data_IF_428996760983
#
_entry.id   IF_428996760983
#
_cell.length_a   1.000
_cell.length_b   1.000
_cell.length_c   1.000
_cell.angle_alpha   90.00
_cell.angle_beta   90.00
_cell.angle_gamma   90.00
#
_symmetry.space_group_name_H-M   'P 1'
#
loop_
_entity.id
_entity.type
_entity.pdbx_description
1 polymer ?
#
# COMPACT_ATOMS: atom_id res chain seq x y z
N UNK A 1 -3.17 23.23 16.47
CA UNK A 1 -3.16 21.77 16.23
C UNK A 1 -3.36 20.76 17.20
N UNK A 2 -5.11 20.47 16.99
CA UNK A 2 -5.44 18.98 18.01
C UNK A 2 -4.41 18.28 18.42
N UNK A 3 -3.83 18.60 20.17
CA UNK A 3 -3.36 17.24 20.46
C UNK A 3 -3.48 15.67 20.38
N UNK A 4 -3.36 15.14 19.58
CA UNK A 4 -3.16 13.45 18.95
C UNK A 4 -3.88 12.70 20.97
N UNK A 5 -4.63 12.08 20.50
CA UNK A 5 -5.28 11.24 22.19
C UNK A 5 -4.79 9.87 21.55
N UNK A 6 -3.94 9.29 22.48
CA UNK A 6 -3.58 7.92 22.20
C UNK A 6 -4.06 6.80 23.29
N UNK A 7 -4.73 5.75 23.64
CA UNK A 7 -5.20 4.97 24.57
C UNK A 7 -4.25 3.62 24.20
N UNK A 8 -3.71 3.55 25.27
CA UNK A 8 -2.88 2.37 25.76
C UNK A 8 -3.89 1.01 25.30
N UNK A 9 -3.21 0.19 24.40
CA UNK A 9 -3.75 -1.15 24.14
C UNK A 9 -5.76 -1.09 23.41
N UNK A 10 -5.64 0.21 22.60
CA UNK A 10 -7.02 0.29 22.07
C UNK A 10 -6.61 0.44 20.54
N UNK A 11 -7.53 0.08 19.76
CA UNK A 11 -7.43 0.38 18.54
C UNK A 11 -7.18 2.33 18.17
N UNK A 12 -6.29 2.03 17.21
CA UNK A 12 -5.83 3.61 16.14
C UNK A 12 -5.94 3.27 14.85
N UNK A 13 -7.16 3.65 14.57
CA UNK A 13 -7.31 4.11 12.84
C UNK A 13 -6.06 5.52 12.27
N UNK A 14 -4.62 5.40 11.40
CA UNK A 14 -3.50 5.98 11.10
C UNK A 14 -3.44 6.04 9.63
N UNK A 15 -3.90 7.24 8.93
CA UNK A 15 -3.73 7.38 7.77
C UNK A 15 -2.65 8.23 7.53
N UNK A 16 -1.91 7.93 6.21
CA UNK A 16 -1.00 9.07 5.85
C UNK A 16 -0.98 9.25 4.25
N UNK A 17 -1.23 10.62 3.80
CA UNK A 17 -1.15 11.00 2.25
C UNK A 17 0.47 11.57 1.85
N UNK A 18 0.68 11.35 1.24
CA UNK A 18 1.72 12.57 0.27
C UNK A 18 1.49 13.99 0.48
N UNK A 19 2.86 14.81 0.63
CA UNK A 19 2.68 16.28 0.82
C UNK A 19 1.83 16.73 -0.52
N UNK A 20 1.62 16.22 -1.61
CA UNK A 20 1.00 16.66 -3.12
C UNK A 20 -0.02 15.97 -3.10
N UNK A 21 -0.31 15.45 -2.82
CA UNK A 21 -1.47 14.41 -2.71
C UNK A 21 -0.65 13.73 -3.98
N UNK A 22 0.23 13.23 -4.61
CA UNK A 22 0.72 12.46 -5.61
C UNK A 22 0.50 11.18 -5.30
N UNK A 23 0.49 10.22 -6.43
CA UNK A 23 0.34 8.72 -7.03
C UNK A 23 2.08 8.60 -5.72
N UNK A 24 1.82 7.34 -4.96
CA UNK A 24 3.16 7.07 -4.40
C UNK A 24 3.44 5.27 -4.87
N UNK A 25 2.39 4.58 -5.57
CA UNK A 25 2.27 2.96 -5.73
C UNK A 25 2.39 3.33 -6.91
N UNK A 26 3.58 3.00 -7.79
CA UNK A 26 2.37 2.91 -9.34
C UNK A 26 3.28 1.18 -9.88
N UNK A 27 3.89 0.42 -8.56
CA UNK A 27 4.25 -0.64 -9.49
C UNK A 27 3.92 -1.43 -8.32
N UNK A 28 4.04 -3.40 -8.31
CA UNK A 28 4.26 -3.85 -6.96
C UNK A 28 5.53 -4.03 -6.51
N UNK A 29 6.55 -3.64 -7.04
CA UNK A 29 7.69 -2.69 -6.30
C UNK A 29 7.45 -1.92 -5.35
N UNK A 30 6.91 -0.47 -5.24
CA UNK A 30 7.01 0.20 -4.49
C UNK A 30 5.55 -0.05 -3.09
N UNK A 31 4.33 -1.37 -3.72
CA UNK A 31 3.77 -1.80 -2.52
C UNK A 31 4.69 -3.06 -1.37
N UNK A 32 5.75 -3.72 -2.27
CA UNK A 32 6.28 -4.89 -1.72
C UNK A 32 7.28 -4.17 -0.81
N UNK A 33 8.55 -3.24 -1.22
CA UNK A 33 9.22 -2.01 -0.54
C UNK A 33 8.26 -2.02 0.70
N UNK A 34 7.33 -1.16 0.44
CA UNK A 34 6.35 -0.62 1.58
C UNK A 34 5.89 -1.61 2.96
N UNK A 35 5.55 -2.54 2.04
CA UNK A 35 5.11 -3.99 2.81
C UNK A 35 6.33 -4.01 3.98
N UNK A 36 6.93 -4.86 3.45
CA UNK A 36 8.22 -5.56 4.09
C UNK A 36 8.82 -4.04 4.89
N UNK A 37 9.05 -3.27 4.51
CA UNK A 37 9.29 -2.27 5.53
C UNK A 37 8.72 -1.99 6.81
N UNK A 38 7.22 -1.66 6.76
CA UNK A 38 5.85 -1.83 7.34
C UNK A 38 5.65 -2.89 8.63
N UNK A 39 6.16 -4.29 8.09
CA UNK A 39 5.62 -5.50 8.55
C UNK A 39 7.31 -5.29 9.65
N UNK A 40 8.45 -5.08 8.99
CA UNK A 40 9.34 -5.03 9.89
C UNK A 40 9.76 -4.29 11.12
N UNK A 41 9.77 -3.05 11.13
CA UNK A 41 9.48 -1.76 11.70
C UNK A 41 7.86 -2.55 12.97
N UNK A 42 7.07 -3.02 12.48
CA UNK A 42 5.86 -3.59 13.31
C UNK A 42 6.37 -4.81 14.14
N UNK A 43 7.12 -5.54 13.46
CA UNK A 43 7.88 -6.85 14.74
C UNK A 43 8.97 -6.18 15.35
N UNK A 44 9.50 -5.17 15.16
CA UNK A 44 10.83 -4.88 15.56
C UNK A 44 10.14 -3.96 16.97
N UNK A 45 8.91 -3.21 17.03
CA UNK A 45 8.40 -2.41 17.81
C UNK A 45 7.21 -3.22 18.43
N UNK A 46 6.79 -4.48 18.45
CA UNK A 46 5.59 -5.08 18.83
C UNK A 46 4.55 -4.06 19.18
N UNK A 47 4.05 -3.70 17.65
CA UNK A 47 2.96 -3.39 17.08
C UNK A 47 1.87 -4.06 16.89
N UNK A 48 1.07 -4.14 17.34
CA UNK A 48 -0.13 -5.41 16.71
C UNK A 48 -0.79 -4.45 15.39
N UNK A 49 -0.98 -4.97 14.63
CA UNK A 49 -1.62 -4.61 13.04
C UNK A 49 -3.12 -5.07 12.90
N UNK A 50 -4.02 -4.81 12.76
CA UNK A 50 -5.40 -5.29 12.53
C UNK A 50 -5.54 -5.38 11.48
N UNK A 51 -5.09 -3.81 10.59
CA UNK A 51 -5.85 -3.83 9.16
C UNK A 51 -4.62 -2.83 8.44
N UNK A 52 -3.73 -3.01 7.12
CA UNK A 52 -3.30 -2.17 6.40
C UNK A 52 -4.16 -2.21 4.90
N UNK A 53 -3.72 -1.03 4.41
CA UNK A 53 -4.13 -0.35 3.08
C UNK A 53 -3.99 0.09 2.55
N UNK A 54 -2.52 -0.08 1.64
CA UNK A 54 -2.54 0.76 1.16
C UNK A 54 -3.08 1.05 -0.12
N UNK A 55 -2.61 2.30 -0.58
CA UNK A 55 -3.66 2.71 -2.06
C UNK A 55 -2.81 3.82 -2.57
N UNK A 56 -3.27 3.64 -3.61
CA UNK A 56 -2.41 4.52 -5.02
C UNK A 56 -1.75 5.91 -4.18
N UNK A 57 -2.77 6.68 -3.66
CA UNK A 57 -1.50 7.98 -3.25
C UNK A 57 -1.65 8.58 -1.62
N UNK A 58 -2.27 7.18 -0.85
CA UNK A 58 -2.03 7.57 0.25
C UNK A 58 -1.89 5.67 0.94
N UNK A 59 -2.54 6.45 2.51
CA UNK A 59 -2.50 4.62 3.59
C UNK A 59 -3.68 5.02 4.58
N UNK A 60 -3.95 3.90 4.87
CA UNK A 60 -4.90 3.37 6.00
C UNK A 60 -4.40 2.18 6.52
N UNK A 61 -4.32 2.27 8.18
CA UNK A 61 -3.70 1.18 9.28
C UNK A 61 -4.78 1.23 10.06
N UNK A 62 -4.86 0.03 10.76
CA UNK A 62 -5.49 -0.03 11.86
C UNK A 62 -4.76 -0.80 13.28
N UNK A 63 -3.91 -0.05 14.06
CA UNK A 63 -2.96 -0.66 14.68
C UNK A 63 -3.14 -0.39 15.98
N UNK A 64 -3.00 -1.38 16.98
CA UNK A 64 -2.63 -1.42 18.55
C UNK A 64 -1.16 -1.00 18.83
N UNK A 65 -1.15 -0.19 20.17
CA UNK A 65 0.03 0.21 20.54
C UNK A 65 -0.22 0.37 21.95
N UNK A 66 1.04 0.23 22.40
CA UNK A 66 0.70 0.09 24.06
C UNK A 66 1.07 1.39 24.78
N UNK A 67 1.56 2.65 23.75
CA UNK A 67 1.98 4.05 24.59
C UNK A 67 1.67 4.68 23.12
N UNK A 68 1.56 6.06 22.93
CA UNK A 68 1.60 7.01 22.66
C UNK A 68 2.80 7.23 21.64
N UNK A 69 4.53 6.98 22.17
CA UNK A 69 5.56 6.82 22.03
C UNK A 69 5.97 5.88 21.12
N UNK A 70 5.80 4.85 21.15
CA UNK A 70 5.70 3.67 20.31
C UNK A 70 5.19 3.73 18.84
N UNK A 71 3.57 3.76 18.96
CA UNK A 71 3.16 4.41 17.60
C UNK A 71 3.41 5.66 16.84
N UNK A 72 4.01 7.02 17.59
CA UNK A 72 4.70 7.73 16.75
C UNK A 72 6.17 7.51 16.45
N UNK A 73 7.03 6.56 17.40
CA UNK A 73 7.86 5.99 16.97
C UNK A 73 7.77 4.82 15.75
N UNK A 74 6.67 4.42 15.43
CA UNK A 74 6.56 3.19 14.50
C UNK A 74 6.28 3.80 13.24
N UNK A 75 5.65 4.72 13.57
CA UNK A 75 5.02 5.50 11.94
C UNK A 75 6.02 6.19 11.20
N UNK A 76 6.75 7.06 12.11
CA UNK A 76 8.09 7.99 12.06
C UNK A 76 9.13 6.85 11.11
N UNK A 77 9.49 6.10 11.76
CA UNK A 77 10.67 5.00 11.43
C UNK A 77 9.86 4.52 9.99
N UNK A 78 9.30 3.75 9.93
CA UNK A 78 8.38 3.08 8.37
C UNK A 78 8.49 4.30 7.40
N UNK A 79 7.80 4.98 7.95
CA UNK A 79 7.52 6.89 7.05
C UNK A 79 8.76 6.56 6.11
N UNK A 80 10.11 7.57 7.71
CA UNK A 80 11.03 7.40 7.03
C UNK A 80 11.96 6.49 6.14
N UNK A 81 12.19 5.16 6.27
CA UNK A 81 12.42 3.95 5.48
C UNK A 81 12.32 3.84 4.45
N UNK A 82 10.96 4.08 4.30
CA UNK A 82 10.07 3.94 3.03
C UNK A 82 10.65 5.29 2.12
N UNK A 83 10.14 6.42 2.80
CA UNK A 83 10.47 7.43 2.15
C UNK A 83 11.80 7.57 1.17
N UNK A 84 12.95 7.18 1.98
CA UNK A 84 14.22 7.11 1.85
C UNK A 84 14.70 6.45 0.81
N UNK A 85 14.06 4.84 0.49
CA UNK A 85 13.81 4.03 -0.28
C UNK A 85 13.27 4.30 -1.93
N UNK A 86 12.37 4.97 -1.63
CA UNK A 86 11.50 5.78 -2.56
C UNK A 86 11.99 6.70 -3.34
N UNK A 87 12.95 7.36 -2.53
CA UNK A 87 13.41 9.02 -2.76
C UNK A 87 14.76 8.31 -3.72
N UNK A 88 15.82 7.32 -2.93
CA UNK A 88 16.62 6.83 -3.59
C UNK A 88 16.19 6.55 -5.17
N UNK A 89 15.43 5.45 -5.59
CA UNK A 89 14.85 4.67 -6.26
C UNK A 89 14.73 6.06 -7.14
N UNK A 90 14.14 7.28 -7.57
CA UNK A 90 13.77 8.19 -7.92
C UNK A 90 15.29 9.39 -8.07
N UNK A 91 16.35 9.38 -7.14
CA UNK A 91 17.17 10.38 -7.81
C UNK A 91 16.14 11.46 -6.81
N UNK A 92 15.17 11.67 -6.38
CA UNK A 92 14.99 12.67 -5.58
C UNK A 92 14.99 12.76 -3.68
N UNK A 93 15.35 13.85 -3.47
CA UNK A 93 15.19 14.59 -1.88
C UNK A 93 13.75 15.30 -1.45
N UNK A 94 14.15 15.12 -0.42
CA UNK A 94 12.41 15.80 0.38
C UNK A 94 11.76 14.75 0.97
N UNK A 95 10.62 15.23 1.46
CA UNK A 95 9.90 14.76 2.54
C UNK A 95 8.48 13.85 1.43
N UNK A 96 8.60 12.63 1.93
CA UNK A 96 7.34 12.34 0.84
C UNK A 96 6.13 12.35 1.24
N UNK A 97 6.01 11.53 2.59
CA UNK A 97 4.44 12.07 3.36
C UNK A 97 3.89 13.29 3.68
N UNK A 98 3.23 14.07 3.60
CA UNK A 98 2.75 14.81 4.69
C UNK A 98 2.93 14.72 6.54
N UNK A 99 3.23 15.98 7.18
CA UNK A 99 3.31 16.13 8.24
C UNK A 99 2.54 16.97 8.96
N UNK A 100 1.76 16.38 10.13
CA UNK A 100 2.27 14.86 10.94
C UNK A 100 1.01 13.84 10.06
N UNK A 101 1.27 12.87 10.58
CA UNK A 101 0.62 11.66 10.24
C UNK A 101 -1.12 11.88 10.78
N UNK A 102 -2.17 11.37 10.20
CA UNK A 102 -3.52 11.35 10.52
C UNK A 102 -3.64 10.65 11.92
N UNK A 103 -4.70 10.48 13.14
CA UNK A 103 -4.95 9.35 14.20
C UNK A 103 -5.82 9.73 14.59
N UNK A 104 -7.08 8.88 14.90
CA UNK A 104 -8.12 8.46 15.74
C UNK A 104 -8.07 7.30 16.08
N UNK A 105 -8.35 7.53 17.39
CA UNK A 105 -8.28 6.04 18.67
C UNK A 105 -9.98 5.51 18.28
N UNK A 106 -10.06 4.44 18.28
CA UNK A 106 -11.23 3.75 18.34
C UNK A 106 -11.66 2.95 19.62
N UNK A 107 -12.78 3.75 20.16
CA UNK A 107 -12.90 2.89 21.20
C UNK A 107 -14.51 1.77 21.24
N UNK A 108 -13.80 0.60 22.19
CA UNK A 108 -14.86 -0.43 21.90
C UNK A 108 -15.54 -0.84 20.65
N UNK A 109 -15.65 -2.17 20.43
CA UNK A 109 -16.04 -2.74 19.13
C UNK A 109 -16.85 -2.24 18.29
N UNK A 110 -18.12 -1.68 18.56
CA UNK A 110 -18.69 -0.55 17.15
C UNK A 110 -17.43 -0.07 16.42
N UNK A 111 -16.74 0.56 17.12
CA UNK A 111 -16.16 1.89 16.43
C UNK A 111 -14.91 1.17 15.87
N UNK A 112 -14.34 -0.27 16.54
CA UNK A 112 -13.36 -1.25 15.55
C UNK A 112 -13.90 -1.56 14.25
N UNK A 113 -14.73 -2.67 14.27
CA UNK A 113 -15.61 -2.92 13.24
C UNK A 113 -16.00 -1.84 11.99
N UNK A 114 -16.55 -0.53 12.67
CA UNK A 114 -16.59 0.60 11.44
C UNK A 114 -15.35 0.83 10.87
N UNK A 115 -14.27 1.17 11.57
CA UNK A 115 -12.64 1.31 11.02
C UNK A 115 -11.93 0.14 10.54
N UNK A 116 -12.39 -1.23 11.09
CA UNK A 116 -12.10 -2.08 9.97
C UNK A 116 -12.70 -2.60 8.55
N UNK A 117 -14.10 -2.19 8.43
CA UNK A 117 -14.56 -2.13 7.47
C UNK A 117 -14.28 -1.20 6.02
N UNK A 118 -14.19 0.22 6.88
CA UNK A 118 -13.60 1.14 6.47
C UNK A 118 -11.98 1.01 5.55
N UNK A 119 -11.19 0.86 6.52
CA UNK A 119 -10.06 0.85 6.15
C UNK A 119 -10.02 -0.58 4.45
N UNK A 120 -10.75 -1.48 4.72
CA UNK A 120 -10.74 -2.39 3.69
C UNK A 120 -11.35 -2.17 2.75
N UNK A 121 -12.51 -1.29 2.90
CA UNK A 121 -13.69 -1.10 1.85
C UNK A 121 -13.01 0.16 0.77
N UNK A 122 -12.25 0.81 1.17
CA UNK A 122 -11.15 1.87 0.55
C UNK A 122 -11.21 1.52 -1.06
N UNK A 123 -10.30 0.00 -1.40
CA UNK A 123 -10.57 0.29 -2.85
C UNK A 123 -11.60 -0.56 -3.43
N UNK A 124 -12.69 -0.67 -2.70
CA UNK A 124 -13.90 -0.77 -3.04
C UNK A 124 -14.93 0.35 -3.87
N UNK A 125 -14.49 1.41 -2.44
CA UNK A 125 -15.19 2.83 -3.26
C UNK A 125 -14.33 3.53 -3.93
N UNK A 126 -13.42 3.21 -3.76
CA UNK A 126 -12.64 3.87 -5.27
C UNK A 126 -12.81 3.25 -6.68
N UNK A 127 -13.13 2.23 -6.48
CA UNK A 127 -13.50 1.20 -7.96
C UNK A 127 -12.41 0.09 -8.33
N UNK A 128 -11.17 0.20 -7.79
CA UNK A 128 -10.34 -0.66 -8.02
C UNK A 128 -10.39 -1.98 -7.75
N UNK A 129 -11.66 -2.71 -6.99
CA UNK A 129 -11.92 -3.73 -6.94
C UNK A 129 -13.43 -4.44 -6.90
N UNK A 130 -14.21 -5.04 -6.89
CA UNK A 130 -15.38 -5.08 -6.19
C UNK A 130 -15.49 -5.31 -5.02
N UNK A 131 -14.42 -6.31 -4.48
CA UNK A 131 -14.73 -6.76 -2.97
C UNK A 131 -13.52 -6.58 -2.17
N UNK A 132 -13.24 -6.38 -1.28
CA UNK A 132 -12.05 -6.01 -0.21
C UNK A 132 -10.81 -6.63 -0.55
N UNK A 133 -11.38 -8.14 -0.52
CA UNK A 133 -9.94 -9.18 -0.67
C UNK A 133 -9.57 -9.78 -1.92
N UNK A 134 -10.50 -8.69 -2.69
CA UNK A 134 -10.08 -8.79 -4.53
C UNK A 134 -8.54 -7.69 -4.73
N UNK A 135 -8.38 -7.10 -3.53
CA UNK A 135 -7.47 -6.15 -3.54
C UNK A 135 -6.45 -6.40 -2.71
N UNK A 136 -4.87 -7.33 -3.65
CA UNK A 136 -3.78 -7.62 -2.89
C UNK A 136 -3.67 -6.95 -1.41
N UNK A 137 -3.67 -5.90 -1.67
CA UNK A 137 -2.92 -4.78 -0.51
C UNK A 137 -4.01 -4.38 0.78
N UNK A 138 -5.61 -5.24 0.45
CA UNK A 138 -5.94 -5.21 1.81
C UNK A 138 -5.13 -6.69 2.95
N UNK A 139 -4.49 -7.27 1.88
CA UNK A 139 -4.08 -8.52 2.56
C UNK A 139 -4.88 -9.98 3.21
N UNK A 140 -6.08 -9.41 3.11
CA UNK A 140 -8.01 -10.28 3.45
C UNK A 140 -7.28 -11.89 2.85
N UNK A 141 -7.22 -11.78 2.00
CA UNK A 141 -6.99 -13.12 1.08
C UNK A 141 -6.05 -14.28 1.84
N UNK A 142 -4.81 -13.37 2.00
CA UNK A 142 -3.46 -13.98 2.80
C UNK A 142 -3.96 -14.14 4.12
N UNK A 143 -5.33 -14.66 4.75
CA UNK A 143 -5.53 -15.48 5.94
C UNK A 143 -5.57 -16.28 6.35
N UNK A 144 -6.06 -17.11 4.63
CA UNK A 144 -6.57 -18.54 4.74
C UNK A 144 -5.39 -19.22 3.50
N UNK A 145 -4.94 -18.26 2.34
CA UNK A 145 -4.57 -19.03 1.10
C UNK A 145 -2.97 -17.98 1.06
N UNK A 146 -2.11 -19.31 0.50
CA UNK A 146 -0.48 -18.39 0.55
C UNK A 146 -0.43 -18.21 -0.30
N UNK A 147 -1.24 -18.09 -1.85
CA UNK A 147 -1.21 -17.90 -3.02
C UNK A 147 -2.59 -17.28 -3.79
N UNK A 148 -2.94 -16.16 -2.51
CA UNK A 148 -4.24 -15.59 -3.40
C UNK A 148 -4.45 -15.23 -4.70
N UNK A 149 -3.21 -14.28 -5.04
CA UNK A 149 -3.27 -13.51 -6.20
C UNK A 149 -2.14 -14.31 -7.67
N UNK A 150 -1.42 -15.70 -7.26
CA UNK A 150 -0.81 -16.47 -8.20
C UNK A 150 -0.89 -17.75 -8.48
N UNK A 151 -0.40 -18.74 -9.04
CA UNK A 151 -0.62 -20.10 -8.95
C UNK A 151 0.33 -20.41 -7.66
N UNK A 152 0.02 -21.83 -7.52
CA UNK A 152 0.95 -22.44 -6.20
C UNK A 152 2.26 -22.39 -6.63
N UNK A 153 2.87 -22.25 -5.14
CA UNK A 153 4.50 -22.44 -6.01
C UNK A 153 4.79 -23.53 -5.09
N UNK A 154 5.61 -23.98 -5.92
CA UNK A 154 6.34 -25.71 -5.63
C UNK A 154 7.86 -25.08 -5.87
N UNK A 155 8.66 -25.05 -4.47
CA UNK A 155 9.27 -24.90 -4.05
C UNK A 155 10.95 -25.67 -4.54
N UNK A 156 10.27 -26.95 -4.28
CA UNK A 156 10.88 -28.01 -5.15
C UNK A 156 11.05 -28.25 -6.53
N UNK A 157 10.15 -27.81 -7.07
CA UNK A 157 9.85 -27.99 -9.05
C UNK A 157 10.81 -26.57 -9.02
N UNK A 158 10.40 -25.33 -8.87
CA UNK A 158 11.21 -24.31 -8.80
C UNK A 158 12.13 -24.17 -9.61
N UNK A 159 12.41 -23.35 -10.67
CA UNK A 159 14.30 -23.13 -11.19
C UNK A 159 14.85 -22.42 -10.46
N UNK A 160 16.42 -22.77 -10.63
CA UNK A 160 17.43 -22.90 -9.77
C UNK A 160 17.51 -21.42 -9.30
N UNK A 161 17.18 -20.44 -10.66
CA UNK A 161 16.73 -18.69 -10.06
C UNK A 161 15.52 -18.50 -8.81
N UNK A 162 14.90 -18.89 -8.95
CA UNK A 162 13.59 -19.38 -8.47
C UNK A 162 14.32 -19.14 -6.91
N UNK A 163 14.96 -20.80 -6.74
CA UNK A 163 15.34 -21.07 -5.44
C UNK A 163 16.02 -20.33 -4.45
N UNK A 164 17.16 -19.58 -6.04
CA UNK A 164 17.96 -18.70 -5.17
C UNK A 164 17.29 -17.14 -4.17
N UNK A 165 16.22 -16.92 -5.46
CA UNK A 165 15.51 -15.49 -5.02
C UNK A 165 14.94 -16.04 -3.61
N UNK A 166 14.31 -17.12 -3.49
CA UNK A 166 13.25 -17.58 -2.23
C UNK A 166 14.27 -17.87 -0.92
N UNK A 167 16.06 -18.35 -1.44
CA UNK A 167 16.43 -18.45 -0.09
C UNK A 167 16.91 -17.17 0.22
N UNK A 168 17.42 -16.00 -0.74
CA UNK A 168 18.12 -14.53 -0.31
C UNK A 168 16.46 -13.95 0.05
N UNK A 169 15.43 -13.82 -0.06
CA UNK A 169 14.52 -13.39 0.60
C UNK A 169 13.97 -14.16 2.22
N UNK A 170 14.45 -15.29 2.36
CA UNK A 170 14.16 -15.98 3.62
C UNK A 170 15.23 -15.31 4.26
N UNK A 171 16.19 -15.37 3.77
CA UNK A 171 17.45 -14.70 4.50
C UNK A 171 17.60 -13.44 5.08
N UNK A 172 16.59 -12.33 4.52
CA UNK A 172 16.81 -11.32 4.34
C UNK A 172 15.54 -10.77 5.83
N UNK A 173 14.55 -11.61 5.78
CA UNK A 173 13.70 -11.79 6.67
C UNK A 173 13.78 -12.20 7.88
N UNK A 174 15.19 -13.48 8.16
CA UNK A 174 15.53 -13.59 9.53
C UNK A 174 16.47 -13.20 9.76
N UNK A 175 17.08 -11.70 9.14
CA UNK A 175 18.14 -11.01 9.29
C UNK A 175 17.34 -9.76 10.06
N UNK A 176 16.09 -9.35 9.94
CA UNK A 176 15.40 -8.45 10.43
C UNK A 176 15.10 -7.33 9.42
N UNK A 177 15.83 -7.80 8.39
CA UNK A 177 15.81 -6.71 6.67
C UNK A 177 14.40 -6.88 6.22
N UNK A 178 14.70 -5.92 5.33
CA UNK A 178 13.32 -5.27 4.50
C UNK A 178 13.85 -5.48 2.90
N UNK A 179 12.57 -5.81 2.21
CA UNK A 179 13.32 -5.66 0.68
C UNK A 179 13.45 -4.68 0.16
N UNK A 180 14.19 -4.30 -0.82
CA UNK A 180 14.66 -3.16 -1.24
C UNK A 180 14.32 -3.44 -2.97
N UNK A 181 14.24 -1.80 -3.44
CA UNK A 181 14.13 -2.03 -5.01
C UNK A 181 14.95 -2.66 -5.83
N UNK A 182 16.40 -2.63 -5.71
CA UNK A 182 16.98 -3.47 -6.22
C UNK A 182 17.07 -4.51 -6.38
N UNK A 183 16.74 -5.08 -5.07
CA UNK A 183 17.08 -6.57 -5.16
C UNK A 183 15.31 -7.19 -5.54
N UNK A 184 14.54 -6.28 -5.79
CA UNK A 184 13.33 -6.72 -6.65
C UNK A 184 13.47 -7.00 -8.00
N UNK A 185 14.34 -6.08 -8.50
CA UNK A 185 14.31 -5.65 -9.90
C UNK A 185 15.76 -6.63 -10.13
N UNK A 186 16.22 -7.27 -9.36
CA UNK A 186 17.19 -8.29 -9.75
C UNK A 186 16.37 -9.66 -10.43
N UNK A 187 15.44 -10.09 -8.97
CA UNK A 187 14.94 -10.91 -9.19
C UNK A 187 14.07 -11.09 -10.52
N UNK A 188 12.86 -9.64 -10.75
CA UNK A 188 12.48 -9.93 -11.61
C UNK A 188 12.94 -9.98 -13.36
N UNK A 189 14.25 -9.40 -13.31
CA UNK A 189 14.65 -9.75 -14.38
C UNK A 189 15.34 -11.15 -14.95
N UNK A 190 15.10 -12.41 -14.09
CA UNK A 190 15.14 -13.26 -14.20
C UNK A 190 13.70 -13.98 -14.07
N UNK A 191 12.67 -13.51 -14.14
CA UNK A 191 11.48 -14.41 -13.70
C UNK A 191 10.59 -14.05 -14.85
N UNK A 192 10.18 -14.84 -14.96
CA UNK A 192 8.64 -15.01 -15.86
C UNK A 192 7.86 -14.18 -15.13
N UNK A 193 6.26 -13.79 -15.65
CA UNK A 193 5.30 -12.94 -15.13
C UNK A 193 4.76 -13.92 -14.03
N UNK A 194 4.78 -14.84 -14.38
CA UNK A 194 4.06 -15.99 -13.49
C UNK A 194 4.97 -16.08 -11.80
N UNK A 195 6.26 -16.72 -12.48
CA UNK A 195 7.00 -16.61 -10.95
C UNK A 195 7.11 -15.18 -10.18
N UNK A 196 6.74 -14.22 -11.21
CA UNK A 196 6.91 -12.84 -10.08
C UNK A 196 5.98 -13.13 -9.49
N UNK A 197 4.92 -13.11 -9.86
CA UNK A 197 3.55 -12.97 -9.34
C UNK A 197 3.84 -14.23 -7.77
N UNK A 198 3.88 -15.56 -8.13
CA UNK A 198 4.69 -16.42 -7.14
C UNK A 198 5.33 -15.77 -6.01
N UNK A 199 6.71 -14.85 -6.51
CA UNK A 199 7.53 -14.24 -5.93
C UNK A 199 6.95 -13.06 -4.87
N UNK A 200 6.33 -12.63 -5.40
CA UNK A 200 5.14 -11.42 -4.48
C UNK A 200 4.22 -12.13 -3.57
N UNK A 201 3.33 -13.14 -3.81
CA UNK A 201 2.46 -13.52 -2.72
C UNK A 201 3.50 -14.05 -1.63
N UNK A 202 5.06 -14.94 -2.03
CA UNK A 202 6.02 -15.34 -0.65
C UNK A 202 6.50 -14.41 -0.28
N UNK A 203 6.89 -13.37 -1.18
CA UNK A 203 7.32 -12.36 -0.22
C UNK A 203 6.02 -11.66 1.06
N UNK A 204 5.10 -11.79 0.56
CA UNK A 204 3.59 -11.45 1.18
C UNK A 204 3.81 -12.09 2.53
N UNK A 205 3.48 -13.72 2.06
CA UNK A 205 3.01 -14.20 3.30
C UNK A 205 4.30 -14.80 4.25
N UNK A 206 5.40 -13.97 3.90
CA UNK A 206 6.52 -14.01 4.53
C UNK A 206 6.83 -13.33 5.72
N UNK A 207 6.79 -11.71 5.26
CA UNK A 207 6.69 -10.79 5.86
C UNK A 207 5.15 -10.06 7.15
N UNK A 208 3.88 -11.12 6.31
CA UNK A 208 2.32 -10.83 7.36
C UNK A 208 2.76 -10.78 8.59
N UNK A 209 1.77 -9.44 9.43
CA UNK A 209 2.27 -9.39 10.67
C UNK A 209 0.87 -8.70 11.16
N UNK A 210 -0.09 -8.92 10.35
CA UNK A 210 -1.56 -8.41 9.94
C UNK A 210 -2.07 -9.78 11.48
N UNK A 211 -2.42 -8.95 12.88
CA UNK A 211 -3.26 -9.80 13.55
C UNK A 211 -5.02 -10.50 13.20
N UNK A 212 -4.79 -10.99 12.23
CA UNK A 212 -5.82 -11.94 11.33
C UNK A 212 -7.03 -11.96 12.67
N UNK A 213 -6.31 -13.45 13.66
CA UNK A 213 -7.59 -13.47 14.77
C UNK A 213 -7.72 -12.47 15.78
N UNK A 214 -7.24 -11.39 16.16
CA UNK A 214 -7.53 -10.06 16.68
C UNK A 214 -8.55 -9.60 15.90
N UNK A 215 -8.27 -9.34 14.78
CA UNK A 215 -9.35 -9.08 13.89
C UNK A 215 -10.62 -9.53 13.33
N UNK A 216 -10.64 -11.03 13.66
CA UNK A 216 -11.62 -11.46 13.18
C UNK A 216 -12.60 -11.48 15.09
N UNK A 217 -11.72 -11.87 15.78
CA UNK A 217 -12.78 -11.43 17.28
C UNK A 217 -13.87 -10.61 17.16
N UNK A 218 -13.52 -9.68 16.49
CA UNK A 218 -14.45 -8.39 16.61
C UNK A 218 -15.84 -8.75 15.94
N UNK A 219 -15.65 -10.01 15.09
CA UNK A 219 -17.12 -10.38 14.38
C UNK A 219 -17.25 -11.99 14.37
N UNK A 220 -16.80 -12.69 15.27
CA UNK A 220 -16.55 -13.64 15.80
C UNK A 220 -16.32 -15.19 14.45
N UNK A 221 -16.31 -14.81 12.88
CA UNK A 221 -15.63 -15.25 12.24
C UNK A 221 -15.36 -15.01 11.05
N UNK A 222 -14.22 -15.17 10.24
CA UNK A 222 -13.20 -14.54 8.95
C UNK A 222 -14.70 -14.44 7.91
N UNK A 223 -15.64 -15.09 7.99
CA UNK A 223 -16.54 -15.56 6.66
C UNK A 223 -17.42 -14.19 7.29
N UNK A 224 -17.69 -14.06 8.37
CA UNK A 224 -18.82 -13.31 9.12
C UNK A 224 -18.31 -11.52 8.82
N UNK A 225 -16.98 -11.63 8.97
CA UNK A 225 -16.56 -10.01 8.79
C UNK A 225 -16.64 -9.51 7.49
N UNK A 226 -15.96 -10.27 6.48
CA UNK A 226 -16.01 -10.56 5.01
C UNK A 226 -17.39 -10.06 4.54
N UNK A 227 -18.44 -10.61 5.12
CA UNK A 227 -20.10 -10.14 5.08
C UNK A 227 -19.97 -8.78 5.48
N UNK A 228 -19.45 -8.34 6.79
CA UNK A 228 -20.09 -7.21 7.07
C UNK A 228 -19.50 -6.04 6.20
N UNK A 229 -17.94 -6.54 5.60
CA UNK A 229 -17.50 -5.17 5.21
C UNK A 229 -17.90 -5.48 3.72
N UNK A 230 -19.03 -6.53 2.68
CA UNK A 230 -19.68 -6.73 1.80
C UNK A 230 -20.70 -5.25 1.86
N UNK A 231 -21.89 -5.97 3.24
CA UNK A 231 -22.40 -5.26 3.10
C UNK A 231 -22.56 -3.59 3.96
N UNK A 232 -21.25 -3.42 4.10
CA UNK A 232 -21.48 -2.07 4.59
C UNK A 232 -20.55 -1.09 3.56
N UNK A 233 -20.14 -2.00 2.18
CA UNK A 233 -19.82 -0.63 0.81
C UNK A 233 -20.96 0.58 0.16
N UNK A 234 -20.54 1.37 0.35
CA UNK A 234 -20.96 2.99 0.31
C UNK A 234 -21.89 3.19 1.55
N UNK A 235 -21.51 2.44 2.65
CA UNK A 235 -22.10 3.48 3.53
C UNK A 235 -21.56 4.84 4.14
N UNK A 236 -22.53 5.60 4.84
CA UNK A 236 -21.46 6.78 5.22
C UNK A 236 -20.90 6.55 6.61
N UNK A 237 -19.58 6.31 6.34
CA UNK A 237 -18.33 6.28 7.57
C UNK A 237 -18.15 7.33 7.97
N UNK A 238 -18.72 8.04 9.73
CA UNK A 238 -18.53 9.04 10.56
C UNK A 238 -17.07 9.13 10.06
N UNK A 239 -15.92 8.88 9.13
CA UNK A 239 -14.41 9.27 9.42
C UNK A 239 -14.43 10.60 8.36
N UNK A 240 -14.38 11.64 8.77
CA UNK A 240 -13.85 12.78 8.24
C UNK A 240 -12.50 12.54 7.26
N UNK A 241 -12.35 12.57 5.95
CA UNK A 241 -11.30 12.42 5.29
C UNK A 241 -11.19 13.14 4.36
N UNK A 242 -10.66 14.26 3.84
CA UNK A 242 -11.04 15.07 2.67
C UNK A 242 -11.57 13.89 1.19
N UNK A 243 -11.95 13.51 1.03
CA UNK A 243 -12.80 12.39 -0.26
C UNK A 243 -12.72 13.23 -1.32
N UNK A 244 -11.92 13.42 -2.11
CA UNK A 244 -12.22 13.57 -3.63
C UNK A 244 -13.23 12.58 -4.10
N UNK A 245 -14.11 12.96 -4.57
CA UNK A 245 -15.24 11.58 -5.35
C UNK A 245 -14.97 11.24 -6.80
N UNK A 246 -13.58 10.67 -6.90
CA UNK A 246 -12.64 10.61 -7.73
C UNK A 246 -12.52 9.05 -7.65
N UNK A 247 -12.82 8.34 -8.58
CA UNK A 247 -12.11 6.38 -8.72
C UNK A 247 -10.65 6.83 -8.65
N UNK A 248 -10.17 5.77 -8.12
CA UNK A 248 -8.46 5.52 -8.26
C UNK A 248 -8.05 4.58 -9.67
N UNK A 249 -8.90 3.72 -10.18
CA UNK A 249 -8.71 3.27 -11.37
C UNK A 249 -8.48 4.08 -12.60
N UNK A 250 -8.58 5.37 -12.99
CA UNK A 250 -7.86 5.78 -13.95
C UNK A 250 -5.99 6.04 -13.40
N UNK A 251 -5.60 6.02 -12.15
CA UNK A 251 -4.11 5.62 -12.04
C UNK A 251 -4.19 4.53 -12.87
N UNK A 252 -4.24 3.27 -12.60
CA UNK A 252 -4.05 2.02 -13.12
C UNK A 252 -4.38 2.43 -15.25
N UNK A 253 -5.14 3.13 -15.61
CA UNK A 253 -5.67 3.33 -16.76
C UNK A 253 -4.05 4.39 -17.32
N UNK A 254 -3.71 5.05 -16.59
CA UNK A 254 -2.63 6.17 -16.76
C UNK A 254 -1.49 5.04 -17.04
N UNK A 255 -1.00 4.29 -16.27
CA UNK A 255 -0.19 2.86 -16.21
C UNK A 255 -0.36 2.39 -17.38
N UNK A 256 -1.10 1.40 -17.56
CA UNK A 256 -1.81 0.85 -18.66
C UNK A 256 -1.22 1.63 -20.20
N UNK A 257 -1.71 2.40 -20.78
CA UNK A 257 -1.79 3.48 -21.78
C UNK A 257 -0.15 4.06 -21.76
N UNK A 258 0.67 4.63 -20.76
CA UNK A 258 1.84 4.73 -20.79
C UNK A 258 2.86 3.50 -21.59
N UNK A 259 2.06 2.06 -20.37
CA UNK A 259 2.69 0.70 -20.79
C UNK A 259 2.79 0.54 -22.21
N UNK A 260 1.20 0.44 -23.03
CA UNK A 260 1.26 0.93 -23.92
C UNK A 260 1.59 1.44 -25.41
N UNK A 261 2.01 2.88 -24.71
CA UNK A 261 3.48 3.69 -24.88
C UNK A 261 4.58 3.13 -25.61
N UNK A 262 4.84 1.96 -24.62
CA UNK A 262 6.41 1.49 -24.90
C UNK A 262 7.36 2.07 -23.49
N UNK A 263 6.44 2.45 -22.20
CA UNK A 263 7.16 3.03 -21.28
C UNK A 263 7.52 1.45 -20.00
N UNK A 264 8.35 1.35 -19.86
CA UNK A 264 9.01 0.09 -19.25
C UNK A 264 8.28 0.19 -17.66
N UNK A 265 8.19 -0.29 -16.64
CA UNK A 265 8.30 -0.50 -15.43
C UNK A 265 9.57 0.84 -14.68
N UNK A 266 10.67 0.48 -14.70
CA UNK A 266 11.86 1.65 -14.81
C UNK A 266 10.97 2.74 -14.82
N UNK A 267 10.84 3.11 -16.20
CA UNK A 267 10.44 4.21 -16.47
C UNK A 267 9.23 5.19 -15.82
N UNK A 268 8.18 4.07 -15.73
CA UNK A 268 7.18 4.40 -14.99
C UNK A 268 7.28 5.22 -13.83
N UNK A 269 8.02 4.11 -12.81
CA UNK A 269 8.44 4.50 -11.40
C UNK A 269 9.84 6.04 -11.38
N UNK A 270 9.51 6.48 -12.62
CA UNK A 270 10.81 7.42 -12.67
C UNK A 270 10.16 8.56 -13.32
N UNK A 271 8.67 8.40 -13.17
CA UNK A 271 7.39 9.66 -13.77
C UNK A 271 8.01 10.72 -12.57
N UNK A 272 7.59 10.78 -11.56
CA UNK A 272 8.03 12.04 -10.24
C UNK A 272 8.96 12.65 -10.69
N UNK A 273 9.79 12.08 -11.09
CA UNK A 273 11.52 12.32 -10.84
C UNK A 273 11.47 13.37 -12.82
N UNK A 274 10.62 13.24 -13.59
CA UNK A 274 10.68 13.85 -15.08
C UNK A 274 11.01 15.02 -15.05
N UNK A 275 11.59 15.93 -15.98
CA UNK A 275 11.60 17.25 -15.86
C UNK A 275 10.38 18.03 -16.35
N UNK A 276 9.60 19.25 -15.83
CA UNK A 276 8.42 19.95 -16.00
C UNK A 276 7.54 18.97 -17.51
N UNK A 277 8.56 19.77 -18.53
CA UNK A 277 8.63 19.79 -19.79
C UNK A 277 8.11 18.19 -20.43
N UNK A 278 8.46 17.39 -19.68
CA UNK A 278 8.20 15.91 -20.40
C UNK A 278 6.65 15.26 -19.86
N UNK A 279 6.77 16.03 -17.98
CA UNK A 279 5.69 15.67 -17.29
C UNK A 279 4.21 16.35 -18.25
N UNK A 280 4.48 17.98 -18.91
CA UNK A 280 3.56 18.08 -19.48
C UNK A 280 3.03 16.98 -20.85
N UNK A 281 3.73 16.86 -21.62
CA UNK A 281 4.08 15.86 -23.05
C UNK A 281 2.99 14.84 -22.72
N UNK A 282 3.44 14.13 -21.04
CA UNK A 282 2.82 12.86 -20.90
C UNK A 282 1.45 13.31 -20.53
N UNK A 283 1.20 14.57 -19.44
CA UNK A 283 -0.27 15.05 -18.83
C UNK A 283 -1.40 15.56 -20.35
N UNK A 284 -0.92 15.93 -21.15
CA UNK A 284 -1.75 16.23 -22.59
C UNK A 284 -1.71 14.79 -23.15
N UNK A 285 -1.38 13.72 -23.38
CA UNK A 285 -1.03 12.38 -23.55
C UNK A 285 -1.90 11.68 -22.55
N UNK A 286 -1.84 11.53 -21.72
CA UNK A 286 -2.91 11.10 -20.70
C UNK A 286 -4.21 11.37 -20.90
N UNK A 287 -4.71 12.63 -20.74
CA UNK A 287 -5.92 13.58 -20.91
C UNK A 287 -6.78 12.81 -21.77
N UNK A 288 -6.15 12.81 -23.29
CA UNK A 288 -6.27 12.60 -24.90
C UNK A 288 -6.95 11.07 -24.62
N UNK A 289 -5.91 10.23 -23.65
CA UNK A 289 -6.19 8.25 -23.75
C UNK A 289 -7.00 8.02 -22.71
N UNK A 290 -7.53 8.76 -21.38
CA UNK A 290 -7.95 8.07 -20.21
C UNK A 290 -8.74 9.09 -19.68
N UNK A 291 -9.96 8.37 -19.05
CA UNK A 291 -11.36 9.37 -18.57
C UNK A 291 -10.63 10.03 -17.31
N UNK A 292 -9.10 10.43 -16.94
CA UNK A 292 -8.85 11.00 -16.18
C UNK A 292 -8.85 12.54 -16.10
N UNK A 293 -9.16 13.21 -15.21
CA UNK A 293 -9.72 14.53 -14.98
C UNK A 293 -8.40 15.00 -14.69
N UNK A 294 -7.79 16.56 -14.98
CA UNK A 294 -6.81 17.45 -15.29
C UNK A 294 -5.95 16.99 -13.48
N UNK A 295 -6.77 16.67 -12.42
CA UNK A 295 -5.78 16.79 -11.46
C UNK A 295 -5.65 15.18 -10.64
N UNK A 296 -6.21 14.64 -11.55
CA UNK A 296 -5.92 13.14 -11.42
C UNK A 296 -4.40 13.07 -12.17
N UNK A 297 -4.53 13.22 -13.61
CA UNK A 297 -3.33 13.29 -14.22
C UNK A 297 -2.46 14.10 -13.59
N UNK A 298 -2.40 15.32 -13.29
CA UNK A 298 -2.05 16.20 -12.03
C UNK A 298 -1.06 15.58 -10.95
N UNK A 299 -1.67 14.60 -10.01
CA UNK A 299 -1.35 13.68 -9.21
C UNK A 299 -0.42 12.21 -9.62
N UNK A 300 -0.84 12.03 -10.91
CA UNK A 300 -0.50 11.04 -11.10
C UNK A 300 1.28 11.16 -11.72
N UNK A 301 1.49 12.34 -12.21
CA UNK A 301 2.52 12.93 -12.78
C UNK A 301 3.59 14.04 -11.88
N UNK A 302 2.70 14.00 -10.63
CA UNK A 302 3.74 14.71 -9.46
C UNK A 302 3.73 16.28 -9.88
N UNK A 303 2.82 16.45 -10.70
CA UNK A 303 2.77 17.89 -11.01
C UNK A 303 2.08 18.96 -9.69
N UNK A 304 2.41 19.98 -9.63
CA UNK A 304 1.73 21.15 -8.56
C UNK A 304 0.06 21.15 -8.95
N UNK A 305 -1.06 21.28 -8.38
CA UNK A 305 -2.29 20.89 -8.57
C UNK A 305 -2.50 22.51 -9.15
N UNK A 306 -1.96 23.41 -8.47
CA UNK A 306 -2.07 24.51 -8.73
C UNK A 306 -1.46 25.47 -9.82
N UNK A 307 -0.58 24.73 -10.58
CA UNK A 307 0.41 24.68 -11.67
C UNK A 307 -0.96 24.64 -12.94
N UNK A 308 -0.59 26.19 -13.72
CA UNK A 308 -1.49 26.09 -14.88
C UNK A 308 -0.79 25.14 -16.06
N UNK A 309 -0.60 24.07 -16.85
CA UNK A 309 -0.43 23.73 -18.09
C UNK A 309 -0.56 24.07 -19.44
#
# INVERSE_FOLDING_TARGET
MKKRKVYSGEAHHVFQRTRNKGVIFYSIHDYLVYFTIYCSQARQRGVSVLSLCPMPDHTHQVIVAASKNQMATFVQTYSHLFAYEWNKKRKKKGFLFSHPFGSAAKLGNKQVRTVLAYSNNNPVERKLVERAEDYRWTFLAYYNNRNPFSLPLNESHAKSYMRMALKEIKQCRDDGQYITYSMLERWESHLSATEWQQLADYIIGLWNVIDYEQAISYYGSYDTMLRAFHDNTGSEYEIREDHDNYTDTVYADCTHVLQAKGLSARQLSAIPSLPLEQKQQLYYYLLSRTSARPAQVKKYLHIALDLTL
#
